data_IF_084194465722
#
_entry.id   IF_084194465722
#
_cell.length_a   1.000
_cell.length_b   1.000
_cell.length_c   1.000
_cell.angle_alpha   90.00
_cell.angle_beta   90.00
_cell.angle_gamma   90.00
#
_symmetry.space_group_name_H-M   'P 1'
#
loop_
_entity.id
_entity.type
_entity.pdbx_description
1 polymer ?
#
# COMPACT_ATOMS: atom_id res chain seq x y z
N UNK A 1 -9.83 -40.84 50.97
CA UNK A 1 -10.30 -39.50 50.31
C UNK A 1 -9.34 -38.58 49.80
N UNK A 2 -7.98 -38.82 50.33
CA UNK A 2 -6.91 -37.83 50.34
C UNK A 2 -6.58 -37.63 48.48
N UNK A 3 -6.58 -38.87 48.25
CA UNK A 3 -5.75 -39.71 46.45
C UNK A 3 -6.87 -39.18 45.67
N UNK A 4 -7.88 -38.39 45.92
CA UNK A 4 -9.06 -38.58 44.70
C UNK A 4 -8.87 -36.37 45.03
N UNK A 5 -8.23 -36.04 45.88
CA UNK A 5 -8.18 -34.41 45.90
C UNK A 5 -6.98 -34.26 45.28
N UNK A 6 -5.64 -35.43 45.37
CA UNK A 6 -4.59 -35.09 44.73
C UNK A 6 -4.26 -35.08 43.61
N UNK A 7 -5.13 -36.15 42.87
CA UNK A 7 -5.29 -36.61 41.49
C UNK A 7 -5.64 -35.04 40.67
N UNK A 8 -7.15 -35.06 41.37
CA UNK A 8 -7.63 -33.72 40.94
C UNK A 8 -6.90 -32.22 40.37
N UNK A 9 -5.84 -32.17 41.44
CA UNK A 9 -5.60 -31.05 41.69
C UNK A 9 -4.32 -31.21 40.07
N UNK A 10 -3.23 -32.56 40.53
CA UNK A 10 -2.49 -32.88 39.09
C UNK A 10 -3.48 -32.67 37.76
N UNK A 11 -4.41 -33.30 37.83
CA UNK A 11 -5.46 -32.96 36.28
C UNK A 11 -5.93 -31.20 35.93
N UNK A 12 -6.25 -30.58 36.90
CA UNK A 12 -6.64 -29.16 36.60
C UNK A 12 -5.28 -28.26 36.65
N UNK A 13 -3.95 -28.89 37.53
CA UNK A 13 -2.71 -28.19 36.71
C UNK A 13 -2.20 -28.62 35.52
N UNK A 14 -2.69 -29.20 35.10
CA UNK A 14 -2.34 -29.82 33.19
C UNK A 14 -3.40 -29.38 32.68
N UNK A 15 -4.73 -29.11 32.82
CA UNK A 15 -5.53 -28.57 31.89
C UNK A 15 -5.31 -26.95 32.26
N UNK A 16 -4.71 -26.25 33.07
CA UNK A 16 -4.19 -25.02 33.29
C UNK A 16 -3.09 -24.97 32.40
N UNK A 17 -2.57 -25.44 31.98
CA UNK A 17 -0.63 -25.48 31.48
C UNK A 17 -0.97 -25.45 29.88
N UNK A 18 -1.83 -26.16 29.81
CA UNK A 18 -1.97 -26.66 28.02
C UNK A 18 -2.93 -25.51 27.35
N UNK A 19 -3.54 -24.31 28.21
CA UNK A 19 -3.85 -22.96 27.90
C UNK A 19 -2.58 -22.56 27.66
N UNK A 20 -1.68 -22.20 28.02
CA UNK A 20 -0.69 -21.52 27.98
C UNK A 20 0.23 -21.90 26.41
N UNK A 21 0.51 -23.09 26.38
CA UNK A 21 1.09 -23.56 25.41
C UNK A 21 0.59 -23.68 23.78
N UNK A 22 -1.05 -24.03 23.82
CA UNK A 22 -1.89 -23.22 22.57
C UNK A 22 -1.67 -21.78 22.35
N UNK A 23 -1.65 -20.86 23.21
CA UNK A 23 -1.75 -19.55 23.55
C UNK A 23 -0.26 -19.06 22.88
N UNK A 24 0.88 -19.93 23.19
CA UNK A 24 1.98 -19.21 23.02
C UNK A 24 2.42 -19.41 21.41
N UNK A 25 1.80 -20.95 20.87
CA UNK A 25 2.13 -21.83 19.59
C UNK A 25 1.05 -21.06 18.33
N UNK A 26 -0.14 -20.36 19.52
CA UNK A 26 -1.25 -19.41 18.35
C UNK A 26 -0.13 -18.25 17.86
N UNK A 27 0.05 -17.67 18.97
CA UNK A 27 1.02 -16.05 18.45
C UNK A 27 2.36 -16.54 17.77
N UNK A 28 3.14 -17.61 17.85
CA UNK A 28 4.26 -17.78 17.05
C UNK A 28 4.05 -18.25 15.88
N UNK A 29 2.68 -18.80 15.91
CA UNK A 29 2.15 -19.14 13.98
C UNK A 29 1.37 -18.10 13.23
N UNK A 30 1.13 -17.22 14.15
CA UNK A 30 0.51 -16.17 13.68
C UNK A 30 1.86 -14.53 13.07
N UNK A 31 2.76 -14.90 14.16
CA UNK A 31 4.40 -13.57 13.99
C UNK A 31 4.77 -14.31 12.25
N UNK A 32 4.68 -15.19 12.65
CA UNK A 32 5.75 -16.25 11.59
C UNK A 32 4.79 -16.25 9.88
N UNK A 33 2.92 -16.26 10.10
CA UNK A 33 2.37 -15.95 9.10
C UNK A 33 2.91 -14.56 8.48
N UNK A 34 2.58 -13.61 9.53
CA UNK A 34 2.69 -12.20 9.42
C UNK A 34 4.04 -12.05 8.73
N UNK A 35 5.09 -12.46 9.16
CA UNK A 35 6.70 -12.56 8.43
C UNK A 35 6.60 -12.44 7.09
N UNK A 36 5.52 -13.96 6.82
CA UNK A 36 5.76 -14.70 5.59
C UNK A 36 4.74 -13.56 4.12
N UNK A 37 4.27 -13.09 4.65
CA UNK A 37 3.27 -12.37 4.37
C UNK A 37 4.22 -10.86 3.56
N UNK A 38 4.36 -10.22 4.63
CA UNK A 38 5.16 -9.45 4.69
C UNK A 38 6.77 -9.33 3.82
N UNK A 39 7.19 -10.46 3.69
CA UNK A 39 8.22 -11.05 3.01
C UNK A 39 7.61 -11.12 1.41
N UNK A 40 6.69 -11.65 1.32
CA UNK A 40 5.73 -11.82 -0.07
C UNK A 40 5.82 -10.52 -0.60
N UNK A 41 4.84 -9.57 0.02
CA UNK A 41 4.35 -7.99 -0.41
C UNK A 41 5.53 -7.29 -0.79
N UNK A 42 6.88 -7.62 0.19
CA UNK A 42 8.06 -6.43 -0.10
C UNK A 42 8.28 -7.66 -1.49
N UNK A 43 8.28 -8.71 -1.80
CA UNK A 43 8.56 -9.25 -3.54
C UNK A 43 7.69 -8.59 -4.20
N UNK A 44 6.51 -8.77 -4.03
CA UNK A 44 5.96 -8.05 -4.96
C UNK A 44 5.30 -6.98 -5.34
N UNK A 45 5.68 -6.03 -4.46
CA UNK A 45 5.88 -4.72 -4.67
C UNK A 45 7.58 -4.03 -5.23
N UNK A 46 8.84 -4.79 -5.05
CA UNK A 46 8.94 -4.84 -6.02
C UNK A 46 9.45 -5.38 -7.48
N UNK A 47 8.59 -5.91 -7.74
CA UNK A 47 7.93 -6.69 -9.40
C UNK A 47 8.15 -5.24 -10.07
N UNK A 48 8.37 -5.77 -11.44
CA UNK A 48 8.89 -4.62 -12.31
C UNK A 48 7.70 -3.50 -12.64
N UNK A 49 6.16 -3.55 -12.48
CA UNK A 49 5.39 -2.85 -12.27
C UNK A 49 4.89 -2.56 -11.05
N UNK A 50 5.58 -2.62 -9.53
CA UNK A 50 5.16 -2.15 -8.36
C UNK A 50 6.05 -0.97 -7.73
N UNK A 51 5.20 -0.50 -6.84
CA UNK A 51 5.64 0.79 -6.28
C UNK A 51 7.17 0.79 -5.80
N UNK A 52 7.92 -0.04 -5.66
CA UNK A 52 9.05 -0.44 -4.95
C UNK A 52 10.00 -0.97 -6.00
N UNK A 53 9.56 -0.76 -7.44
CA UNK A 53 10.43 -1.13 -8.71
C UNK A 53 12.03 -0.14 -8.48
N UNK A 54 11.43 0.61 -8.31
CA UNK A 54 12.82 1.80 -8.25
C UNK A 54 13.89 0.96 -7.56
N UNK A 55 13.65 0.45 -6.71
CA UNK A 55 14.78 -0.18 -5.01
C UNK A 55 15.08 -1.81 -5.66
N UNK A 56 14.70 -2.18 -6.93
CA UNK A 56 15.07 -3.37 -7.03
C UNK A 56 16.18 -3.33 -8.71
N UNK A 57 17.23 -3.46 -8.46
CA UNK A 57 18.11 -3.64 -9.22
C UNK A 57 18.41 -3.82 -10.45
N UNK A 58 17.51 -4.89 -11.12
CA UNK A 58 17.39 -5.24 -12.14
C UNK A 58 16.26 -4.40 -12.84
N UNK A 59 15.26 -3.50 -11.40
CA UNK A 59 13.88 -2.55 -12.76
C UNK A 59 14.58 -1.09 -12.42
N UNK A 60 15.09 -0.55 -11.37
CA UNK A 60 15.76 0.24 -11.41
C UNK A 60 15.75 1.62 -11.88
N UNK A 61 17.08 1.59 -12.85
CA UNK A 61 17.49 1.77 -14.43
C UNK A 61 16.43 2.49 -15.44
N UNK A 62 15.20 1.29 -15.60
CA UNK A 62 14.10 1.19 -16.42
C UNK A 62 12.59 2.07 -15.95
N UNK A 63 12.86 1.96 -14.50
CA UNK A 63 11.89 3.16 -13.83
C UNK A 63 12.55 4.19 -13.67
N UNK A 64 13.19 4.51 -13.82
CA UNK A 64 14.00 5.75 -13.85
C UNK A 64 13.63 6.48 -15.42
N UNK A 65 13.84 5.71 -16.08
CA UNK A 65 13.87 6.13 -17.61
C UNK A 65 12.41 6.45 -17.49
N UNK A 66 11.24 5.36 -17.31
CA UNK A 66 9.40 5.31 -17.11
C UNK A 66 9.14 6.50 -16.59
N UNK A 67 9.84 7.15 -15.59
CA UNK A 67 9.42 8.05 -14.51
C UNK A 67 9.65 9.71 -15.49
N UNK A 68 11.04 9.42 -15.95
CA UNK A 68 11.63 10.96 -16.85
C UNK A 68 10.61 11.11 -18.09
N UNK A 69 10.18 10.24 -18.59
CA UNK A 69 9.33 10.09 -19.99
C UNK A 69 8.12 10.83 -19.65
N UNK A 70 7.61 9.68 -18.03
CA UNK A 70 6.10 10.24 -17.89
C UNK A 70 5.81 11.90 -17.04
N UNK A 71 6.99 12.13 -16.92
CA UNK A 71 7.52 13.69 -16.33
C UNK A 71 7.42 14.64 -17.41
N UNK A 72 6.89 14.21 -19.06
CA UNK A 72 7.02 15.02 -19.92
C UNK A 72 5.46 14.75 -20.35
N UNK A 73 4.29 14.46 -19.82
CA UNK A 73 3.70 13.80 -20.45
C UNK A 73 2.18 14.74 -19.83
N UNK A 74 1.21 15.21 -20.59
CA UNK A 74 0.04 15.61 -20.06
C UNK A 74 -0.75 14.71 -19.44
N UNK A 75 -1.45 15.41 -18.52
CA UNK A 75 -2.67 14.48 -17.45
C UNK A 75 -4.14 14.79 -17.93
N UNK A 76 -4.41 14.08 -19.03
CA UNK A 76 -5.53 14.18 -19.26
C UNK A 76 -5.94 12.29 -19.98
N UNK A 77 -5.28 11.72 -19.25
CA UNK A 77 -5.60 10.40 -19.42
C UNK A 77 -7.35 9.69 -18.41
N UNK A 78 -8.25 9.45 -18.84
CA UNK A 78 -9.46 9.37 -17.87
C UNK A 78 -9.37 8.10 -17.26
N UNK A 79 -9.53 8.20 -16.45
CA UNK A 79 -10.09 6.59 -15.49
C UNK A 79 -11.37 6.65 -14.51
N UNK A 80 -11.84 5.46 -14.41
CA UNK A 80 -12.95 5.44 -13.03
C UNK A 80 -11.86 4.98 -11.74
N UNK A 81 -12.42 5.62 -10.66
CA UNK A 81 -11.70 5.53 -9.35
C UNK A 81 -12.69 5.33 -8.34
N UNK A 82 -13.38 4.72 -7.73
CA UNK A 82 -14.18 4.88 -6.54
C UNK A 82 -15.50 5.67 -7.24
N UNK A 83 -16.04 5.84 -8.09
CA UNK A 83 -17.15 6.42 -8.79
C UNK A 83 -16.60 7.90 -8.74
N UNK A 84 -14.99 8.48 -9.30
CA UNK A 84 -15.06 9.48 -9.47
C UNK A 84 -14.40 8.89 -11.28
N UNK A 85 -14.25 10.35 -11.82
CA UNK A 85 -13.75 10.32 -13.13
C UNK A 85 -11.97 11.20 -12.32
N UNK A 86 -10.91 10.60 -12.86
CA UNK A 86 -9.60 11.06 -12.43
C UNK A 86 -9.00 10.92 -13.80
N UNK A 87 -7.95 11.82 -13.86
CA UNK A 87 -6.63 12.16 -14.97
C UNK A 87 -5.96 11.81 -14.20
N UNK A 88 -4.55 10.78 -14.85
CA UNK A 88 -3.79 10.28 -14.68
C UNK A 88 -2.15 10.91 -16.17
N UNK A 89 -1.49 10.84 -16.04
CA UNK A 89 -0.59 11.17 -17.15
C UNK A 89 -0.88 9.68 -18.70
N UNK A 90 -0.88 10.69 -19.75
CA UNK A 90 -0.81 9.72 -20.81
C UNK A 90 -0.09 8.52 -20.76
N UNK A 91 -0.78 7.50 -21.62
CA UNK A 91 0.11 5.84 -21.89
C UNK A 91 0.44 5.07 -20.23
N UNK A 92 -0.42 5.49 -19.47
CA UNK A 92 -0.41 5.01 -17.99
C UNK A 92 -1.26 4.16 -17.66
N UNK A 93 -1.48 3.61 -16.24
CA UNK A 93 -2.71 2.57 -15.92
C UNK A 93 -2.30 2.61 -14.42
N UNK A 94 -3.53 2.58 -13.48
CA UNK A 94 -2.75 2.36 -12.29
C UNK A 94 -2.88 0.82 -12.19
N UNK A 95 -1.97 0.15 -11.35
CA UNK A 95 -1.17 -1.29 -10.36
C UNK A 95 -2.94 -1.44 -9.64
N UNK A 96 -4.00 -2.44 -9.84
CA UNK A 96 -4.86 -2.85 -9.46
C UNK A 96 -4.86 -3.34 -7.68
N UNK A 97 -3.13 -3.97 -7.61
CA UNK A 97 -2.65 -4.01 -6.32
C UNK A 97 -2.34 -3.34 -5.50
N UNK A 98 -1.82 -2.42 -5.96
CA UNK A 98 -0.75 -1.37 -5.26
C UNK A 98 -1.30 0.16 -5.30
N UNK A 99 -2.15 0.50 -6.77
CA UNK A 99 -2.81 1.59 -6.70
C UNK A 99 -1.58 2.68 -8.11
N UNK A 100 -0.64 2.13 -7.53
CA UNK A 100 1.06 3.41 -8.34
C UNK A 100 0.62 3.09 -9.72
N UNK A 101 1.17 4.34 -10.34
CA UNK A 101 1.37 4.75 -11.99
C UNK A 101 2.11 3.53 -12.27
N UNK A 102 2.06 2.98 -13.62
CA UNK A 102 2.39 2.08 -14.37
C UNK A 102 2.80 2.45 -15.88
N UNK A 103 3.65 2.67 -16.35
CA UNK A 103 3.78 3.01 -17.86
C UNK A 103 3.40 1.77 -18.41
N UNK A 104 2.25 2.20 -19.35
CA UNK A 104 1.76 1.51 -20.30
C UNK A 104 2.77 0.53 -21.49
N UNK A 105 3.72 1.32 -22.29
CA UNK A 105 4.60 0.86 -23.18
C UNK A 105 5.71 0.19 -22.57
N UNK A 106 6.31 0.71 -21.69
CA UNK A 106 7.48 -0.02 -20.65
C UNK A 106 6.81 -1.09 -19.80
N UNK A 107 6.11 -1.20 -19.06
CA UNK A 107 5.82 -1.94 -17.69
C UNK A 107 5.91 -1.56 -16.55
N UNK A 108 7.35 -0.24 -16.68
CA UNK A 108 7.75 -0.47 -15.26
C UNK A 108 6.67 0.84 -14.65
N UNK A 109 6.53 -0.02 -12.79
CA UNK A 109 5.56 1.06 -12.20
C UNK A 109 6.72 2.17 -11.23
N UNK A 110 6.18 3.32 -10.82
CA UNK A 110 6.91 4.40 -10.10
C UNK A 110 5.90 4.27 -8.77
N UNK A 111 6.80 5.57 -8.11
CA UNK A 111 6.51 5.26 -6.58
C UNK A 111 6.00 6.20 -6.27
N UNK A 112 4.56 6.08 -7.60
CA UNK A 112 3.62 7.13 -6.83
C UNK A 112 2.30 6.81 -7.36
N UNK A 113 1.47 6.58 -6.03
CA UNK A 113 -0.13 6.06 -5.43
C UNK A 113 -1.19 6.67 -5.35
N UNK A 114 -2.12 6.63 -6.37
CA UNK A 114 -3.36 6.26 -6.01
C UNK A 114 -4.20 5.65 -4.89
N UNK A 115 -5.01 5.87 -3.87
CA UNK A 115 -5.52 4.85 -3.14
C UNK A 115 -6.73 5.43 -2.28
N UNK A 116 -7.74 4.50 -1.78
CA UNK A 116 -8.81 4.89 -1.09
C UNK A 116 -8.60 4.70 0.34
N UNK A 117 -8.75 5.51 1.49
CA UNK A 117 -8.75 5.54 2.83
C UNK A 117 -10.13 6.09 3.22
N UNK A 118 -10.29 6.16 4.78
CA UNK A 118 -10.60 6.12 5.89
C UNK A 118 -10.31 7.49 6.35
N UNK A 119 -11.14 8.24 6.76
CA UNK A 119 -10.38 9.62 7.29
C UNK A 119 -9.83 10.38 6.46
N UNK A 120 -9.40 11.81 6.99
CA UNK A 120 -8.38 12.64 6.39
C UNK A 120 -7.61 13.10 7.49
N UNK A 121 -6.23 12.99 7.09
CA UNK A 121 -5.16 13.68 7.58
C UNK A 121 -4.71 14.97 7.28
N UNK A 122 -5.32 16.27 7.44
CA UNK A 122 -4.87 17.49 7.07
C UNK A 122 -3.55 18.12 7.15
N UNK A 123 -3.15 18.07 6.00
CA UNK A 123 -1.32 19.12 6.29
C UNK A 123 -0.65 17.48 5.83
N UNK A 124 -0.67 16.72 5.41
CA UNK A 124 -0.18 15.18 5.56
C UNK A 124 0.13 14.31 4.20
N UNK A 125 -1.65 14.45 3.71
CA UNK A 125 -1.53 13.89 2.21
C UNK A 125 -2.18 15.03 1.21
N UNK A 126 -2.10 14.64 0.14
CA UNK A 126 -3.17 15.31 -0.60
C UNK A 126 -4.26 14.11 -0.94
N UNK A 127 -5.62 14.88 -0.73
CA UNK A 127 -6.67 14.01 -0.45
C UNK A 127 -8.38 14.57 -1.80
N UNK A 128 -8.85 13.63 -1.66
CA UNK A 128 -10.29 14.15 -2.54
C UNK A 128 -10.91 13.80 -2.18
N UNK A 129 -12.03 14.49 -1.50
CA UNK A 129 -12.80 13.50 -0.88
C UNK A 129 -13.84 12.73 -1.90
N UNK A 130 -14.48 11.56 -1.47
CA UNK A 130 -15.53 10.47 -2.61
C UNK A 130 -17.48 11.25 -1.79
N UNK A 131 -17.41 10.38 -0.61
CA UNK A 131 -18.91 10.22 0.35
C UNK A 131 -18.05 10.05 1.60
N UNK A 132 -18.83 11.22 2.74
CA UNK A 132 -18.94 10.63 4.10
C UNK A 132 -17.47 10.64 4.73
N UNK A 133 -17.03 10.11 5.27
CA UNK A 133 -15.23 9.97 5.43
C UNK A 133 -14.52 9.12 5.11
N UNK A 134 -15.02 8.89 3.26
CA UNK A 134 -14.16 8.11 2.50
C UNK A 134 -13.64 9.21 1.56
N UNK A 135 -12.18 8.77 1.55
CA UNK A 135 -12.00 9.96 0.10
C UNK A 135 -9.66 9.21 -0.31
N UNK A 136 -10.17 9.78 -1.49
CA UNK A 136 -8.86 9.06 -2.11
C UNK A 136 -7.35 9.92 -1.82
N UNK A 137 -6.33 9.48 -1.73
CA UNK A 137 -5.04 10.20 -1.04
C UNK A 137 -3.98 9.48 -2.46
N UNK A 138 -3.15 10.26 -2.35
CA UNK A 138 -2.20 10.44 -2.95
C UNK A 138 -0.63 10.18 -2.70
N UNK A 139 -0.15 8.96 -2.82
CA UNK A 139 1.04 9.20 -2.15
C UNK A 139 2.06 9.17 -2.78
N UNK A 140 3.05 10.07 -2.54
CA UNK A 140 4.00 9.92 -3.25
C UNK A 140 5.54 10.65 -2.10
N UNK A 141 6.92 10.55 -2.41
CA UNK A 141 7.68 10.66 -1.75
C UNK A 141 7.87 12.34 -2.53
N UNK A 142 7.86 13.90 -1.30
CA UNK A 142 7.89 14.94 -1.76
C UNK A 142 8.98 15.08 -2.28
N UNK A 143 10.03 14.32 -1.65
CA UNK A 143 11.35 14.97 -1.93
C UNK A 143 12.14 14.12 -2.75
N UNK A 144 11.33 13.73 -3.79
CA UNK A 144 11.98 12.89 -5.13
C UNK A 144 10.94 14.52 -5.74
N UNK A 145 11.94 15.25 -6.34
CA UNK A 145 11.77 16.40 -6.97
C UNK A 145 10.57 15.94 -8.24
N UNK A 146 11.44 14.62 -9.26
CA UNK A 146 10.45 14.48 -10.59
C UNK A 146 9.17 13.71 -9.90
N UNK A 147 9.09 12.78 -8.92
CA UNK A 147 7.53 12.63 -8.76
C UNK A 147 6.69 13.49 -8.06
N UNK A 148 7.27 14.53 -7.20
CA UNK A 148 6.56 15.63 -7.07
C UNK A 148 6.14 16.57 -8.29
N UNK A 149 6.97 16.87 -9.03
CA UNK A 149 6.37 17.69 -10.39
C UNK A 149 5.23 16.47 -11.17
N UNK A 150 5.50 15.21 -11.39
CA UNK A 150 4.11 14.13 -11.67
C UNK A 150 3.38 14.62 -10.77
N UNK A 151 2.99 14.65 -9.22
CA UNK A 151 1.93 14.49 -8.70
C UNK A 151 1.01 15.94 -8.19
N UNK A 152 1.36 16.93 -9.01
CA UNK A 152 1.92 18.26 -8.51
C UNK A 152 0.68 18.43 -9.83
N UNK A 153 1.20 17.91 -10.96
CA UNK A 153 0.32 17.83 -12.36
C UNK A 153 -1.07 17.16 -11.94
N UNK A 154 -0.92 15.81 -11.45
CA UNK A 154 -2.30 15.21 -11.02
C UNK A 154 -2.69 16.00 -9.63
N UNK A 155 -2.47 16.99 -9.22
CA UNK A 155 -3.24 17.50 -7.73
C UNK A 155 -4.14 18.39 -8.74
N UNK A 156 -3.18 19.13 -9.60
CA UNK A 156 -4.10 20.56 -10.11
C UNK A 156 -5.10 20.15 -11.10
N UNK A 157 -4.59 18.94 -11.87
CA UNK A 157 -5.83 18.54 -12.47
C UNK A 157 -7.34 17.35 -12.55
N UNK A 158 -6.90 17.22 -10.86
CA UNK A 158 -8.05 16.57 -10.10
C UNK A 158 -8.74 17.41 -8.92
N UNK A 159 -8.10 18.20 -8.95
CA UNK A 159 -8.63 19.23 -7.61
C UNK A 159 -8.22 17.95 -6.37
N UNK A 160 -6.75 17.53 -6.00
CA UNK A 160 -6.36 17.49 -5.11
C UNK A 160 -6.23 18.45 -4.03
N UNK A 161 -6.20 18.25 -2.85
CA UNK A 161 -6.18 18.99 -1.44
C UNK A 161 -5.63 18.91 -0.24
N UNK A 162 -4.22 19.07 0.77
CA UNK A 162 -3.93 18.84 1.71
C UNK A 162 -5.75 19.52 3.00
N UNK A 163 -6.56 19.72 2.43
CA UNK A 163 -7.29 20.10 3.79
C UNK A 163 -8.83 19.79 3.89
N UNK A 164 -8.64 18.16 3.82
CA UNK A 164 -9.31 17.36 3.54
C UNK A 164 -11.00 17.57 2.87
N UNK A 165 -11.08 18.46 1.88
CA UNK A 165 -12.28 18.48 1.27
C UNK A 165 -12.66 17.75 0.19
#
# INVERSE_FOLDING_TARGET
>A
MMIKRIVMLIVLGLMFSSCDFIHYGKIAIQDNIRRIDMEREREESRKKDGPSAAGNPKYEAGVELAKQDILKRPVNKKIEFEGLTLLIPENTKLNPKHGNIVDEKTGYGIALAIKRDNGCTSGVFYTKKIKNDKYIFLYYNEMNKDLDVIAQKIIKANGFSKNCK
#
